data_IF_496592608397
#
_entry.id   IF_496592608397
#
_cell.length_a   1.000
_cell.length_b   1.000
_cell.length_c   1.000
_cell.angle_alpha   90.00
_cell.angle_beta   90.00
_cell.angle_gamma   90.00
#
_symmetry.space_group_name_H-M   'P 1'
#
loop_
_entity.id
_entity.type
_entity.pdbx_description
1 polymer ?
#
# COMPACT_ATOMS: atom_id res chain seq x y z
N UNK A 1 43.39 4.44 -27.79
CA UNK A 1 42.79 3.43 -27.00
C UNK A 1 41.47 3.47 -25.89
N UNK A 2 41.28 4.90 -25.76
CA UNK A 2 40.16 5.44 -24.57
C UNK A 2 38.65 4.94 -25.40
N UNK A 3 38.29 4.88 -26.22
CA UNK A 3 36.85 5.22 -26.87
C UNK A 3 36.21 3.92 -26.69
N UNK A 4 36.53 3.07 -26.65
CA UNK A 4 36.19 1.76 -26.84
C UNK A 4 35.78 1.02 -24.95
N UNK A 5 36.83 1.23 -24.08
CA UNK A 5 36.47 1.60 -22.53
C UNK A 5 35.54 2.07 -21.96
N UNK A 6 35.47 3.76 -22.41
CA UNK A 6 34.30 4.56 -22.27
C UNK A 6 32.46 4.05 -22.66
N UNK A 7 33.04 3.56 -24.21
CA UNK A 7 31.55 2.67 -24.72
C UNK A 7 31.24 1.37 -23.73
N UNK A 8 32.06 1.02 -23.24
CA UNK A 8 31.79 -0.90 -22.01
C UNK A 8 30.86 0.41 -20.59
N UNK A 9 31.63 1.21 -20.22
CA UNK A 9 31.32 1.97 -19.17
C UNK A 9 30.23 2.65 -18.95
N UNK A 10 29.74 3.05 -19.95
CA UNK A 10 28.41 3.45 -20.89
C UNK A 10 27.29 2.61 -20.54
N UNK A 11 27.85 1.24 -21.52
CA UNK A 11 27.25 0.48 -21.51
C UNK A 11 26.30 -0.41 -20.35
N UNK A 12 27.43 -0.64 -19.38
CA UNK A 12 27.90 -1.19 -17.94
C UNK A 12 26.65 -0.26 -16.90
N UNK A 13 26.87 1.37 -16.74
CA UNK A 13 26.10 1.70 -16.64
C UNK A 13 24.23 2.12 -16.67
N UNK A 14 24.08 1.74 -18.22
CA UNK A 14 22.65 1.58 -18.68
C UNK A 14 22.53 0.73 -18.43
N UNK A 15 22.89 -1.09 -17.92
CA UNK A 15 22.41 -2.26 -17.75
C UNK A 15 22.12 -1.75 -15.93
N UNK A 16 22.71 -1.09 -15.52
CA UNK A 16 22.75 -0.78 -13.24
C UNK A 16 21.10 -0.45 -13.59
N UNK A 17 21.28 0.52 -14.56
CA UNK A 17 20.28 1.17 -14.44
C UNK A 17 18.98 0.60 -14.90
N UNK A 18 18.78 0.09 -15.78
CA UNK A 18 17.43 -0.80 -16.67
C UNK A 18 17.45 -2.13 -16.27
N UNK A 19 18.35 -2.82 -15.96
CA UNK A 19 18.38 -4.45 -15.35
C UNK A 19 17.32 -4.43 -13.95
N UNK A 20 17.49 -3.64 -12.99
CA UNK A 20 16.66 -3.81 -12.22
C UNK A 20 15.16 -3.24 -11.76
N UNK A 21 15.14 -2.64 -12.93
CA UNK A 21 14.06 -2.02 -13.44
C UNK A 21 12.79 -3.06 -13.93
N UNK A 22 13.39 -3.23 -15.12
CA UNK A 22 13.24 -4.99 -15.81
C UNK A 22 12.60 -5.94 -15.27
N UNK A 23 13.58 -6.01 -14.16
CA UNK A 23 13.28 -7.58 -13.10
C UNK A 23 12.37 -7.11 -11.91
N UNK A 24 12.35 -6.11 -11.92
CA UNK A 24 10.79 -5.51 -11.17
C UNK A 24 9.85 -5.62 -11.71
N UNK A 25 9.64 -4.69 -12.46
CA UNK A 25 8.65 -4.96 -13.58
C UNK A 25 7.64 -6.48 -13.62
N UNK A 26 8.93 -7.28 -14.40
CA UNK A 26 8.54 -8.70 -14.71
C UNK A 26 7.79 -9.23 -13.37
N UNK A 27 8.74 -9.15 -12.27
CA UNK A 27 8.28 -9.48 -10.79
C UNK A 27 6.73 -9.39 -10.36
N UNK A 28 6.76 -7.71 -10.82
CA UNK A 28 5.16 -7.25 -10.02
C UNK A 28 4.31 -7.85 -11.37
N UNK A 29 4.58 -7.96 -12.72
CA UNK A 29 3.46 -8.06 -13.53
C UNK A 29 2.64 -9.56 -12.66
N UNK A 30 3.18 -10.45 -12.30
CA UNK A 30 1.92 -11.67 -11.74
C UNK A 30 0.96 -11.20 -10.32
N UNK A 31 1.48 -10.10 -9.98
CA UNK A 31 1.46 -9.73 -8.49
C UNK A 31 0.23 -8.44 -8.21
N UNK A 32 0.36 -7.84 -9.48
CA UNK A 32 -1.14 -6.69 -9.53
C UNK A 32 -2.47 -7.01 -10.61
N UNK A 33 -3.24 -6.63 -9.47
CA UNK A 33 -4.55 -6.96 -10.03
C UNK A 33 -5.23 -5.76 -9.77
N UNK A 34 -6.55 -5.78 -10.81
CA UNK A 34 -7.71 -4.86 -10.13
C UNK A 34 -8.35 -5.51 -9.36
N UNK A 35 -9.39 -4.93 -8.86
CA UNK A 35 -10.44 -5.12 -8.19
C UNK A 35 -11.08 -6.58 -7.90
N UNK A 36 -11.67 -6.61 -9.26
CA UNK A 36 -12.27 -7.95 -9.93
C UNK A 36 -11.69 -9.12 -9.64
N UNK A 37 -10.30 -8.66 -10.31
CA UNK A 37 -9.66 -10.03 -10.70
C UNK A 37 -8.88 -10.79 -9.80
N UNK A 38 -8.73 -9.69 -8.29
CA UNK A 38 -7.91 -10.36 -7.30
C UNK A 38 -8.16 -11.63 -6.55
N UNK A 39 -7.31 -12.61 -6.40
CA UNK A 39 -8.03 -13.53 -5.27
C UNK A 39 -8.29 -13.15 -3.94
N UNK A 40 -9.24 -13.61 -3.36
CA UNK A 40 -9.66 -13.61 -2.31
C UNK A 40 -8.52 -13.66 -1.34
N UNK A 41 -8.53 -13.10 0.27
CA UNK A 41 -7.46 -12.75 0.77
C UNK A 41 -8.45 -12.07 2.42
N UNK A 42 -7.80 -12.95 3.39
CA UNK A 42 -8.38 -12.64 5.02
C UNK A 42 -8.56 -11.22 4.64
N UNK A 43 -7.74 -10.40 4.56
CA UNK A 43 -7.36 -9.09 4.50
C UNK A 43 -6.51 -8.21 3.72
N UNK A 44 -7.14 -6.93 3.59
CA UNK A 44 -6.59 -5.96 2.77
C UNK A 44 -5.41 -5.51 3.73
N UNK A 45 -4.41 -4.46 3.12
CA UNK A 45 -3.77 -3.26 4.13
C UNK A 45 -3.82 -1.99 3.39
N UNK A 46 -4.22 -1.56 3.77
CA UNK A 46 -4.09 -0.15 3.54
C UNK A 46 -3.07 0.84 4.02
N UNK A 47 -2.40 1.22 3.00
CA UNK A 47 -1.04 2.06 3.24
C UNK A 47 -1.66 3.66 3.35
N UNK A 48 -1.08 4.18 3.86
CA UNK A 48 -1.08 5.58 4.55
C UNK A 48 -0.35 6.45 3.08
N UNK A 49 -1.12 7.98 2.71
CA UNK A 49 -0.98 8.69 1.89
C UNK A 49 -0.87 9.85 2.14
N UNK A 50 -0.80 10.37 3.57
CA UNK A 50 -1.05 11.63 3.76
C UNK A 50 -2.82 12.48 4.25
N UNK A 51 -2.10 13.30 4.92
CA UNK A 51 -3.11 13.75 5.35
C UNK A 51 -3.38 15.22 4.97
N UNK A 52 -4.51 16.00 4.97
CA UNK A 52 -4.48 17.30 4.51
C UNK A 52 -4.35 18.41 5.87
N UNK A 53 -3.98 19.55 5.08
CA UNK A 53 -3.66 20.72 6.75
C UNK A 53 -4.62 20.51 7.49
N UNK A 54 -6.83 20.62 7.45
CA UNK A 54 -7.35 19.75 8.18
C UNK A 54 -7.58 18.61 8.80
N UNK A 55 -6.77 17.89 8.89
CA UNK A 55 -7.01 16.37 9.23
C UNK A 55 -7.45 15.41 8.24
N UNK A 56 -7.79 15.81 7.14
CA UNK A 56 -8.61 14.86 6.40
C UNK A 56 -7.34 13.80 5.97
N UNK A 57 -8.47 12.90 5.47
CA UNK A 57 -7.61 11.78 4.18
C UNK A 57 -7.71 12.26 3.03
N UNK A 58 -6.31 12.81 2.55
CA UNK A 58 -5.44 13.22 1.24
C UNK A 58 -6.41 12.58 -0.10
N UNK A 59 -6.56 13.42 -1.47
CA UNK A 59 -8.01 12.75 -2.44
C UNK A 59 -6.73 11.00 -2.41
N UNK A 60 -5.50 10.90 -2.50
CA UNK A 60 -4.66 9.43 -2.85
C UNK A 60 -5.21 8.45 -1.57
N UNK A 61 -5.19 8.62 -0.80
CA UNK A 61 -5.58 8.04 0.66
C UNK A 61 -7.14 7.99 0.97
N UNK A 62 -7.98 8.67 0.39
CA UNK A 62 -9.26 8.07 0.33
C UNK A 62 -9.65 7.06 -1.26
N UNK A 63 -8.89 7.70 -2.20
CA UNK A 63 -9.18 6.77 -3.14
C UNK A 63 -8.60 5.03 -2.69
N UNK A 64 -7.36 4.67 -2.15
CA UNK A 64 -6.74 3.89 -1.35
C UNK A 64 -8.20 2.99 -0.26
N UNK A 65 -8.54 3.87 0.64
CA UNK A 65 -9.57 3.66 1.43
C UNK A 65 -11.22 2.89 0.37
N UNK A 66 -11.34 3.74 -0.52
CA UNK A 66 -12.98 3.35 -1.58
C UNK A 66 -12.24 1.97 -2.07
N UNK A 67 -11.17 1.78 -2.72
CA UNK A 67 -10.88 0.26 -3.41
C UNK A 67 -11.07 -0.61 -2.05
N UNK A 68 -10.65 0.03 -1.03
CA UNK A 68 -10.60 -1.19 -0.22
C UNK A 68 -11.97 -1.44 0.38
N UNK A 69 -13.04 -0.36 0.43
CA UNK A 69 -14.28 -0.60 0.95
C UNK A 69 -15.23 -1.84 -0.36
N UNK A 70 -14.51 -1.54 -1.70
CA UNK A 70 -14.99 -1.68 -2.70
C UNK A 70 -14.71 -3.61 -2.65
N UNK A 71 -13.28 -3.90 -2.85
CA UNK A 71 -13.02 -5.59 -1.89
C UNK A 71 -13.59 -5.94 -0.91
N UNK A 72 -14.34 -5.38 0.29
CA UNK A 72 -14.94 -5.40 1.46
C UNK A 72 -16.86 -5.65 1.11
N UNK A 73 -16.79 -5.07 -0.15
CA UNK A 73 -18.44 -5.02 -0.24
C UNK A 73 -18.45 -6.55 -1.19
N UNK A 74 -17.40 -6.72 -2.23
CA UNK A 74 -17.09 -7.20 -2.99
C UNK A 74 -16.91 -9.35 -2.40
N UNK A 75 -16.43 -9.22 -1.24
CA UNK A 75 -16.35 -10.52 -0.38
C UNK A 75 -14.81 -10.96 -0.58
N UNK A 76 -14.19 -10.16 -1.61
CA UNK A 76 -12.91 -10.51 -1.87
C UNK A 76 -12.05 -10.39 -0.18
N UNK A 77 -12.34 -9.55 0.73
CA UNK A 77 -11.46 -9.53 1.86
C UNK A 77 -12.58 -9.55 3.42
N UNK A 78 -11.96 -10.30 4.14
CA UNK A 78 -13.19 -9.85 5.15
C UNK A 78 -12.81 -8.72 6.96
N UNK A 79 -11.06 -8.24 6.71
CA UNK A 79 -10.45 -7.26 7.03
C UNK A 79 -9.97 -6.12 6.67
N UNK A 80 -9.98 -4.99 6.83
CA UNK A 80 -9.10 -3.69 6.49
C UNK A 80 -8.73 -3.52 7.53
N UNK A 81 -6.84 -3.69 7.43
CA UNK A 81 -6.39 -3.03 7.83
C UNK A 81 -5.29 -1.88 7.65
N UNK A 82 -5.54 -0.78 8.69
CA UNK A 82 -5.20 0.65 7.97
C UNK A 82 -4.29 1.12 8.78
N UNK A 83 -2.98 1.16 7.91
CA UNK A 83 -1.74 1.66 8.37
C UNK A 83 -1.20 2.77 8.04
N UNK A 84 -0.74 3.39 9.04
CA UNK A 84 -0.36 4.55 9.13
C UNK A 84 0.18 5.12 10.07
N UNK A 85 0.87 6.58 9.95
CA UNK A 85 1.59 7.64 10.94
C UNK A 85 0.38 8.29 11.83
N UNK A 86 0.98 8.02 13.11
CA UNK A 86 0.27 8.61 14.28
C UNK A 86 1.12 9.63 15.05
N UNK A 87 2.58 10.05 14.97
CA UNK A 87 3.29 10.12 15.90
C UNK A 87 2.99 11.76 16.56
N UNK A 88 2.35 12.59 15.76
CA UNK A 88 2.07 13.52 16.37
C UNK A 88 0.61 14.01 16.57
N UNK A 89 0.01 14.74 17.99
CA UNK A 89 -1.27 15.05 18.66
C UNK A 89 -2.47 15.04 17.85
N UNK A 90 -1.93 15.81 16.47
CA UNK A 90 -2.69 16.45 15.72
C UNK A 90 -2.89 15.76 14.21
N UNK A 91 -2.03 14.29 14.03
CA UNK A 91 -1.62 14.16 12.87
C UNK A 91 -2.09 12.38 13.07
N UNK A 92 -3.31 11.54 12.73
CA UNK A 92 -3.53 10.34 13.00
C UNK A 92 -4.19 9.97 11.49
N UNK A 93 -3.54 9.07 10.86
CA UNK A 93 -3.50 8.85 9.11
C UNK A 93 -4.84 7.45 9.42
N UNK A 94 -4.30 6.73 10.50
CA UNK A 94 -5.35 5.10 10.95
C UNK A 94 -7.07 5.80 10.68
N UNK A 95 -6.87 6.59 11.78
CA UNK A 95 -8.25 7.49 12.28
C UNK A 95 -8.46 8.38 11.01
N UNK A 96 -8.27 8.68 9.95
CA UNK A 96 -9.36 9.60 9.05
C UNK A 96 -9.53 8.54 7.95
N UNK A 97 -8.51 7.21 7.75
CA UNK A 97 -8.92 6.61 7.00
C UNK A 97 -9.80 6.01 7.48
N UNK A 98 -10.09 4.83 9.13
CA UNK A 98 -11.46 4.66 9.14
C UNK A 98 -12.92 5.57 9.56
N UNK A 99 -12.70 6.91 9.36
CA UNK A 99 -13.88 7.83 9.45
C UNK A 99 -14.47 7.87 7.71
N UNK A 100 -13.18 7.65 6.81
CA UNK A 100 -13.81 7.56 5.55
C UNK A 100 -14.42 6.15 5.04
N UNK A 101 -14.06 5.66 5.71
CA UNK A 101 -14.29 3.89 5.89
C UNK A 101 -15.17 3.83 6.13
N UNK A 102 -15.98 4.44 7.81
CA UNK A 102 -17.29 4.21 8.11
C UNK A 102 -18.44 4.94 7.32
N UNK A 103 -18.16 6.18 6.30
CA UNK A 103 -18.56 7.08 5.78
C UNK A 103 -19.29 6.52 4.02
N UNK A 104 -18.44 5.71 3.94
CA UNK A 104 -18.88 4.30 3.13
C UNK A 104 -19.17 3.33 3.73
N UNK A 105 -19.89 2.96 4.64
CA UNK A 105 -20.71 1.53 5.29
C UNK A 105 -19.69 0.56 5.54
N UNK A 106 -18.59 0.60 5.57
CA UNK A 106 -17.96 -0.12 6.56
C UNK A 106 -17.89 -0.38 7.71
N UNK A 107 -18.72 -1.54 8.14
CA UNK A 107 -18.70 -1.41 9.60
C UNK A 107 -17.52 -1.86 10.20
N UNK A 108 -17.62 -1.50 11.62
CA UNK A 108 -16.57 -0.44 12.41
C UNK A 108 -15.62 -1.90 12.96
N UNK A 109 -16.49 -3.07 13.15
CA UNK A 109 -15.75 -4.65 13.33
C UNK A 109 -14.53 -5.01 12.22
N UNK A 110 -15.05 -4.86 11.02
CA UNK A 110 -14.15 -4.92 9.88
C UNK A 110 -12.95 -4.45 9.57
N UNK A 111 -12.70 -3.04 10.54
CA UNK A 111 -11.53 -1.96 10.43
C UNK A 111 -10.64 -2.69 11.63
N UNK A 112 -9.72 -2.50 11.05
CA UNK A 112 -8.23 -2.71 12.11
C UNK A 112 -7.14 -1.16 12.01
N UNK A 113 -7.24 -0.87 13.02
CA UNK A 113 -5.47 0.22 12.94
C UNK A 113 -4.72 -0.02 13.32
N UNK A 114 -3.56 0.61 12.30
CA UNK A 114 -2.46 0.62 12.97
C UNK A 114 -1.65 1.73 13.23
N UNK A 115 -1.12 1.90 14.01
CA UNK A 115 -0.78 3.68 14.39
C UNK A 115 0.93 3.52 14.14
N UNK A 116 1.43 2.58 13.94
CA UNK A 116 2.89 2.67 13.40
C UNK A 116 3.44 2.03 12.71
N UNK A 117 2.61 2.54 11.33
CA UNK A 117 2.49 1.93 9.93
C UNK A 117 3.86 3.48 9.40
N UNK A 118 4.61 3.65 9.98
CA UNK A 118 5.47 4.59 9.51
C UNK A 118 6.05 4.96 8.16
N UNK A 119 6.37 3.34 7.91
CA UNK A 119 7.13 3.34 6.35
C UNK A 119 6.41 1.88 5.80
N UNK A 120 6.61 1.55 4.67
CA UNK A 120 6.04 0.55 3.67
C UNK A 120 6.63 -0.73 4.19
N UNK A 121 8.08 -0.58 5.08
CA UNK A 121 8.50 -1.47 5.53
C UNK A 121 7.96 -1.69 7.08
N UNK A 122 7.64 -1.03 7.37
CA UNK A 122 6.89 -0.74 9.28
C UNK A 122 5.61 -1.84 9.30
N UNK A 123 4.77 -0.89 8.08
CA UNK A 123 3.84 -1.65 8.01
C UNK A 123 3.68 -3.58 7.56
N UNK A 124 4.28 -3.42 6.29
CA UNK A 124 4.38 -4.96 6.15
C UNK A 124 5.08 -6.13 7.11
N UNK A 125 5.83 -5.28 8.47
CA UNK A 125 6.55 -6.26 9.30
C UNK A 125 5.46 -6.29 10.14
N UNK A 126 5.03 -5.73 10.49
CA UNK A 126 3.90 -5.32 11.74
C UNK A 126 2.42 -6.23 11.36
N UNK A 127 2.23 -6.29 9.80
CA UNK A 127 0.92 -6.90 9.43
C UNK A 127 1.37 -8.55 9.89
N UNK A 128 2.61 -8.68 9.73
CA UNK A 128 3.48 -10.40 9.74
C UNK A 128 3.23 -10.42 11.26
N UNK A 129 4.03 -9.79 12.13
CA UNK A 129 4.65 -9.91 13.35
C UNK A 129 3.41 -9.50 14.66
N UNK A 130 2.59 -8.68 14.16
CA UNK A 130 1.57 -8.06 15.12
C UNK A 130 0.66 -9.11 14.97
N UNK A 131 -0.41 -8.69 13.92
CA UNK A 131 -1.36 -9.16 12.97
C UNK A 131 -1.40 -10.26 12.36
N UNK A 132 -0.55 -10.93 12.48
CA UNK A 132 -0.31 -12.33 12.10
C UNK A 132 -0.24 -12.77 10.28
N UNK A 133 -0.76 -11.63 9.56
CA UNK A 133 -0.72 -11.68 7.98
C UNK A 133 0.24 -12.19 7.22
N UNK A 134 0.28 -13.34 7.07
CA UNK A 134 1.40 -13.79 5.69
C UNK A 134 0.98 -13.84 4.52
N UNK A 135 -0.27 -13.61 4.21
CA UNK A 135 -0.92 -12.66 3.10
C UNK A 135 -1.87 -12.12 3.36
N UNK A 136 -2.23 -11.00 1.85
CA UNK A 136 -2.85 -10.03 2.17
C UNK A 136 -2.84 -9.24 1.06
N UNK A 137 -4.38 -8.51 0.43
CA UNK A 137 -4.00 -7.44 -0.42
C UNK A 137 -3.81 -6.32 -0.39
N UNK A 138 -2.17 -5.60 -1.06
CA UNK A 138 -1.83 -4.46 -0.75
C UNK A 138 -2.90 -3.32 -1.65
N UNK A 139 -3.59 -2.52 -0.92
CA UNK A 139 -4.08 -1.43 -1.41
C UNK A 139 -3.06 -0.27 -1.88
N UNK A 140 -2.74 -0.05 -2.79
CA UNK A 140 -2.18 1.01 -3.26
C UNK A 140 -2.45 2.14 -4.36
N UNK A 141 -1.82 3.22 -4.59
CA UNK A 141 -2.60 4.13 -5.76
C UNK A 141 -2.38 3.37 -7.11
N UNK A 142 -2.77 3.36 -8.40
CA UNK A 142 -2.09 3.16 -9.40
C UNK A 142 -1.74 5.04 -10.37
#
# INVERSE_FOLDING_TARGET
MIPKTLFILAALGLLVLLVPRLLTALYARTRVYTADEVPPRRAAIIFGAGLQRDGSATPILRDRVAAAAELYFSGKVEKLLMSGDNRFVDYNEPGAMRAYALSLGVPGDAIVLDYAGRRTYDTCYRAKAIFGLTEAILVTQS
#
